data_IF_500181877564
#
_entry.id   IF_500181877564
#
_cell.length_a   1.000
_cell.length_b   1.000
_cell.length_c   1.000
_cell.angle_alpha   90.00
_cell.angle_beta   90.00
_cell.angle_gamma   90.00
#
_symmetry.space_group_name_H-M   'P 1'
#
loop_
_entity.id
_entity.type
_entity.pdbx_description
1 polymer ?
#
# COMPACT_ATOMS: atom_id res chain seq x y z
N UNK A 1 5.35 -0.84 5.40
CA UNK A 1 3.44 -0.49 5.65
C UNK A 1 2.55 0.06 5.21
N UNK A 2 1.88 -0.23 4.07
CA UNK A 2 1.46 0.57 2.89
C UNK A 2 -0.22 1.04 4.06
N UNK A 3 0.09 3.07 3.83
CA UNK A 3 -1.10 3.39 4.72
C UNK A 3 -0.76 4.12 5.42
N UNK A 4 0.38 4.95 5.17
CA UNK A 4 0.59 6.01 6.23
C UNK A 4 0.81 5.86 7.60
N UNK A 5 1.80 6.61 7.74
CA UNK A 5 1.82 6.64 9.52
C UNK A 5 0.72 7.06 10.53
N UNK A 6 0.69 6.14 11.44
CA UNK A 6 -0.15 5.85 12.55
C UNK A 6 -0.37 7.17 13.52
N UNK A 7 -1.60 7.61 14.12
CA UNK A 7 -1.89 8.38 15.04
C UNK A 7 -1.33 7.98 16.07
N UNK A 8 -0.67 8.35 16.62
CA UNK A 8 0.25 7.76 18.29
C UNK A 8 -0.51 7.17 18.98
N UNK A 9 -1.74 7.26 19.22
CA UNK A 9 -2.72 6.73 20.17
C UNK A 9 -4.33 6.83 19.84
N UNK A 10 -4.74 6.11 20.32
CA UNK A 10 -6.29 5.45 20.00
C UNK A 10 -6.21 4.15 19.76
N UNK A 11 -7.47 3.26 19.78
CA UNK A 11 -7.60 1.90 19.72
C UNK A 11 -6.45 1.29 18.95
N UNK A 12 -6.59 2.29 17.40
CA UNK A 12 -5.81 1.73 16.65
C UNK A 12 -4.32 1.94 16.14
N UNK A 13 -4.04 2.08 17.55
CA UNK A 13 -2.61 2.05 18.02
C UNK A 13 -1.83 0.63 18.77
N UNK A 14 -2.44 -0.22 19.16
CA UNK A 14 -2.38 -1.09 19.34
C UNK A 14 -2.79 -2.41 19.03
N UNK A 15 -3.71 -2.47 17.81
CA UNK A 15 -3.92 -3.51 17.11
C UNK A 15 -2.71 -4.07 15.63
N UNK A 16 -3.04 -5.64 15.59
CA UNK A 16 -1.97 -5.44 14.49
C UNK A 16 -2.51 -5.42 13.48
N UNK A 17 -1.84 -4.80 12.03
CA UNK A 17 -1.79 -5.11 11.05
C UNK A 17 -1.72 -5.73 10.24
N UNK A 18 -2.27 -6.22 9.12
CA UNK A 18 -2.26 -7.34 8.28
C UNK A 18 -2.06 -7.03 6.74
N UNK A 19 -1.17 -7.03 5.79
CA UNK A 19 -1.45 -6.37 4.41
C UNK A 19 -2.81 -7.41 3.96
N UNK A 20 -3.53 -6.75 2.72
CA UNK A 20 -4.46 -7.18 1.73
C UNK A 20 -4.12 -6.20 0.70
N UNK A 21 -4.65 -6.76 -0.28
CA UNK A 21 -4.78 -6.21 -2.00
C UNK A 21 -5.62 -6.35 -2.63
N UNK A 22 -7.01 -6.99 -2.07
CA UNK A 22 -8.07 -6.41 -2.71
C UNK A 22 -9.25 -5.70 -1.63
N UNK A 23 -10.44 -5.57 -1.56
CA UNK A 23 -11.59 -5.20 -1.05
C UNK A 23 -11.97 -6.30 -0.01
N UNK A 24 -11.89 -7.47 -1.02
CA UNK A 24 -12.57 -8.82 -0.57
C UNK A 24 -11.32 -9.41 0.60
N UNK A 25 -10.06 -9.32 0.52
CA UNK A 25 -9.14 -9.75 1.71
C UNK A 25 -9.54 -9.06 2.56
N UNK A 26 -9.24 -7.59 2.70
CA UNK A 26 -9.25 -6.68 3.64
C UNK A 26 -10.67 -6.69 4.56
N UNK A 27 -11.73 -7.48 3.83
CA UNK A 27 -13.05 -7.53 4.73
C UNK A 27 -12.49 -9.16 5.27
N UNK A 28 -11.73 -9.83 4.95
CA UNK A 28 -11.46 -11.47 5.61
C UNK A 28 -10.73 -10.91 6.56
N UNK A 29 -9.61 -9.71 6.69
CA UNK A 29 -8.77 -9.28 7.96
C UNK A 29 -9.69 -8.38 9.07
N UNK A 30 -10.57 -7.67 8.50
CA UNK A 30 -11.31 -7.43 9.45
C UNK A 30 -12.06 -8.40 10.27
N UNK A 31 -13.00 -8.99 9.80
CA UNK A 31 -13.51 -10.52 10.16
C UNK A 31 -12.68 -11.50 11.24
N UNK A 32 -11.29 -11.53 11.17
CA UNK A 32 -10.30 -11.92 11.76
C UNK A 32 -10.39 -10.54 13.08
N UNK A 33 -10.75 -9.65 13.21
CA UNK A 33 -11.09 -8.75 14.39
C UNK A 33 -9.30 -7.83 14.51
N UNK A 34 -8.31 -8.09 12.97
CA UNK A 34 -7.31 -7.15 12.51
C UNK A 34 -7.58 -5.93 12.15
N UNK A 35 -6.60 -5.34 11.43
CA UNK A 35 -6.50 -3.82 11.11
C UNK A 35 -6.35 -4.14 9.37
N UNK A 36 -6.76 -4.00 8.54
CA UNK A 36 -6.05 -3.89 7.31
C UNK A 36 -5.12 -3.19 6.54
N UNK A 37 -3.82 -3.95 6.50
CA UNK A 37 -3.11 -2.50 5.80
C UNK A 37 -3.21 -2.54 3.73
N UNK A 38 -4.08 -1.90 3.30
CA UNK A 38 -4.67 -2.25 2.23
C UNK A 38 -3.35 -1.38 1.31
N UNK A 39 -2.92 -2.35 0.40
CA UNK A 39 -1.72 -1.71 -0.17
C UNK A 39 -1.81 -1.06 -1.56
N UNK A 40 -3.33 -1.72 -1.95
CA UNK A 40 -3.62 -0.70 -3.17
C UNK A 40 -3.16 -1.06 -4.59
N UNK A 41 -3.27 -0.70 -5.46
CA UNK A 41 -2.85 -0.29 -6.81
C UNK A 41 -1.06 -0.47 -6.81
N UNK A 42 -0.91 0.48 -6.07
CA UNK A 42 0.54 1.35 -5.76
C UNK A 42 1.51 0.42 -4.94
N UNK A 43 0.72 -0.87 -4.39
CA UNK A 43 1.34 -1.93 -3.67
C UNK A 43 1.91 -1.06 -2.35
N UNK A 44 3.13 -1.83 -2.04
CA UNK A 44 3.33 -1.64 -0.12
C UNK A 44 4.45 0.14 -0.74
N UNK A 45 3.90 1.07 0.19
CA UNK A 45 4.76 2.26 0.37
C UNK A 45 4.83 2.54 1.86
N UNK A 46 6.95 2.81 1.86
CA UNK A 46 7.31 2.82 3.15
C UNK A 46 7.12 4.56 3.50
N UNK A 47 6.99 4.14 4.52
CA UNK A 47 7.24 5.82 5.27
C UNK A 47 8.04 5.44 6.89
N UNK A 48 8.52 6.86 6.72
CA UNK A 48 9.49 7.49 7.53
C UNK A 48 8.30 7.51 9.38
N UNK A 49 9.26 8.53 10.32
CA UNK A 49 8.14 8.41 11.45
C UNK A 49 7.57 9.81 11.42
N UNK A 50 8.25 11.01 10.24
CA UNK A 50 7.38 12.02 9.95
C UNK A 50 6.38 11.54 9.01
N UNK A 51 6.22 10.06 8.53
CA UNK A 51 4.95 10.56 7.61
C UNK A 51 5.79 10.78 5.91
N UNK A 52 6.66 10.80 5.78
CA UNK A 52 8.00 11.32 4.81
C UNK A 52 7.75 9.93 4.01
N UNK A 53 7.74 9.69 2.46
CA UNK A 53 7.91 8.33 2.02
C UNK A 53 9.43 8.02 1.70
N UNK A 54 9.77 6.67 2.07
CA UNK A 54 10.91 6.40 2.03
C UNK A 54 10.98 5.22 0.93
N UNK A 55 9.83 4.35 0.36
CA UNK A 55 9.55 3.42 -0.57
C UNK A 55 8.34 3.57 -1.56
N UNK A 56 8.71 3.39 -2.92
CA UNK A 56 7.04 3.35 -3.18
C UNK A 56 7.66 2.72 -4.99
N UNK A 57 6.22 2.23 -4.90
CA UNK A 57 6.27 1.29 -6.67
C UNK A 57 5.39 2.36 -7.64
N UNK A 58 6.23 2.39 -8.93
CA UNK A 58 5.65 2.43 -9.62
C UNK A 58 5.22 1.90 -10.83
N UNK A 59 4.07 1.91 -11.44
CA UNK A 59 3.54 1.06 -12.49
C UNK A 59 3.40 2.02 -13.68
N UNK A 60 4.29 1.39 -14.71
CA UNK A 60 4.78 1.74 -15.74
C UNK A 60 3.41 1.50 -17.16
N UNK A 61 2.76 2.37 -17.44
CA UNK A 61 1.44 1.67 -18.87
C UNK A 61 2.24 2.48 -20.26
N UNK A 62 1.94 1.71 -21.13
CA UNK A 62 2.23 2.09 -22.57
C UNK A 62 0.39 1.84 -23.17
N UNK A 63 0.15 2.58 -24.16
CA UNK A 63 -1.26 2.93 -24.71
C UNK A 63 -0.92 1.95 -25.98
N UNK A 64 -1.52 1.34 -26.94
CA UNK A 64 -1.69 -0.01 -28.08
C UNK A 64 -2.21 1.32 -28.61
N UNK A 65 -2.54 0.80 -29.97
CA UNK A 65 -3.53 1.39 -31.20
C UNK A 65 -4.83 1.35 -30.91
N UNK A 66 -5.20 0.51 -30.11
CA UNK A 66 -6.49 1.00 -29.14
C UNK A 66 -6.92 1.58 -28.65
N UNK A 67 -5.75 2.55 -27.77
CA UNK A 67 -6.13 3.77 -26.85
C UNK A 67 -6.17 2.85 -25.72
N UNK A 68 -6.08 1.50 -25.26
CA UNK A 68 -6.29 1.14 -23.95
C UNK A 68 -4.73 0.84 -23.24
N UNK A 69 -4.73 1.44 -22.15
CA UNK A 69 -3.82 1.00 -21.10
C UNK A 69 -3.32 -0.62 -21.26
N UNK A 70 -2.16 -0.86 -21.08
CA UNK A 70 -1.74 -2.00 -20.37
C UNK A 70 -0.75 -1.77 -19.80
N UNK A 71 -0.17 -2.71 -18.28
CA UNK A 71 1.02 -2.63 -17.40
C UNK A 71 2.46 -3.23 -18.54
N UNK A 72 3.01 -2.47 -18.17
CA UNK A 72 4.54 -2.78 -19.28
C UNK A 72 5.42 -2.69 -18.28
N UNK A 73 5.43 -2.42 -17.23
CA UNK A 73 6.29 -2.14 -16.26
C UNK A 73 6.04 -2.10 -14.92
N UNK A 74 6.66 -2.47 -13.73
CA UNK A 74 6.56 -2.28 -12.09
C UNK A 74 8.25 -1.65 -11.66
N UNK A 75 7.85 -0.20 -10.98
CA UNK A 75 9.76 -0.26 -10.85
C UNK A 75 9.38 -0.06 -9.21
N UNK A 76 10.35 -0.38 -8.44
CA UNK A 76 10.47 0.36 -6.98
C UNK A 76 11.67 1.28 -6.86
N UNK A 77 10.99 2.53 -6.30
CA UNK A 77 12.22 3.56 -5.63
C UNK A 77 12.24 3.50 -4.65
N UNK A 78 13.13 3.55 -3.61
CA UNK A 78 13.23 3.82 -2.33
C UNK A 78 14.78 4.74 -2.15
N UNK A 79 14.17 5.88 -1.13
CA UNK A 79 15.58 6.08 -0.48
C UNK A 79 16.52 6.13 0.24
N UNK A 80 17.80 5.68 -0.56
CA UNK A 80 18.92 5.17 1.12
C UNK A 80 18.91 6.04 2.12
N UNK A 81 19.13 5.49 3.63
CA UNK A 81 19.59 6.54 4.63
C UNK A 81 20.26 7.61 4.59
#
# INVERSE_FOLDING_TARGET
MSGGVRPASGDAATKERTSCASYKDCVEVLKGAKLPDYDGESGTIGFDANGDVTSSNYMVFTYGADNTARVSGKETASRTP
#
